data_IF_760604243634
#
_entry.id   IF_760604243634
#
_cell.length_a   1.000
_cell.length_b   1.000
_cell.length_c   1.000
_cell.angle_alpha   90.00
_cell.angle_beta   90.00
_cell.angle_gamma   90.00
#
_symmetry.space_group_name_H-M   'P 1'
#
loop_
_entity.id
_entity.type
_entity.pdbx_description
1 polymer ?
#
# COMPACT_ATOMS: atom_id res chain seq x y z
N UNK A 1 11.63 -4.47 17.55
CA UNK A 1 10.30 -4.24 17.87
C UNK A 1 9.00 -5.33 17.81
N UNK A 2 8.72 -5.92 18.71
CA UNK A 2 7.55 -6.81 19.21
C UNK A 2 6.26 -5.77 18.86
N UNK A 3 6.06 -5.24 17.92
CA UNK A 3 4.35 -4.37 18.07
C UNK A 3 3.30 -6.00 18.32
N UNK A 4 2.77 -5.95 19.98
CA UNK A 4 1.56 -6.76 20.40
C UNK A 4 0.34 -6.57 19.49
N UNK A 5 -0.19 -8.16 18.98
CA UNK A 5 -0.80 -8.30 17.97
C UNK A 5 -2.27 -7.73 18.74
N UNK A 6 -3.39 -7.20 18.13
CA UNK A 6 -4.22 -6.29 18.92
C UNK A 6 -4.83 -7.67 18.46
N UNK A 7 -5.87 -8.58 19.69
CA UNK A 7 -6.48 -9.47 19.75
C UNK A 7 -7.89 -9.48 18.79
N UNK A 8 -7.69 -7.98 18.87
CA UNK A 8 -9.57 -7.82 17.49
C UNK A 8 -9.20 -8.06 17.11
N UNK A 9 -8.12 -7.85 16.22
CA UNK A 9 -8.00 -8.25 14.90
C UNK A 9 -8.09 -9.36 14.41
N UNK A 10 -7.66 -10.72 15.50
CA UNK A 10 -7.23 -12.39 15.07
C UNK A 10 -8.86 -12.51 14.76
N UNK A 11 -9.95 -12.61 15.96
CA UNK A 11 -11.12 -12.91 15.82
C UNK A 11 -12.08 -12.55 14.67
N UNK A 12 -11.54 -11.28 14.21
CA UNK A 12 -12.63 -10.39 12.93
C UNK A 12 -12.01 -11.35 11.66
N UNK A 13 -10.94 -12.32 11.55
CA UNK A 13 -10.15 -12.82 10.47
C UNK A 13 -11.31 -13.20 8.87
N UNK A 14 -12.16 -13.81 9.73
CA UNK A 14 -13.14 -14.52 8.64
C UNK A 14 -14.25 -13.41 7.75
N UNK A 15 -14.22 -11.84 8.21
CA UNK A 15 -14.92 -11.24 7.87
C UNK A 15 -13.77 -10.21 6.84
N UNK A 16 -12.82 -10.69 6.83
CA UNK A 16 -11.70 -9.35 6.02
C UNK A 16 -12.13 -9.95 4.51
N UNK A 17 -11.98 -8.97 3.86
CA UNK A 17 -11.65 -8.60 2.25
C UNK A 17 -10.62 -8.17 1.79
N UNK A 18 -10.41 -8.44 1.03
CA UNK A 18 -8.55 -8.11 0.09
C UNK A 18 -9.19 -6.67 -0.33
N UNK A 19 -8.21 -5.73 0.70
CA UNK A 19 -8.19 -4.21 -0.28
C UNK A 19 -7.38 -4.04 -1.43
N UNK A 20 -8.12 -4.05 -2.80
CA UNK A 20 -6.91 -3.74 -3.55
C UNK A 20 -6.46 -2.20 -4.02
N UNK A 21 -5.80 -1.91 -4.14
CA UNK A 21 -4.78 -0.82 -3.91
C UNK A 21 -4.51 -0.44 -5.50
N UNK A 22 -4.94 1.05 -5.90
CA UNK A 22 -4.58 2.19 -7.50
C UNK A 22 -3.82 2.59 -6.99
N UNK A 23 -2.90 3.31 -8.32
CA UNK A 23 -1.81 3.93 -8.20
C UNK A 23 -1.88 4.50 -9.75
N UNK A 24 -1.71 5.59 -9.78
CA UNK A 24 -1.48 6.46 -11.08
C UNK A 24 0.00 5.96 -11.91
N UNK A 25 0.11 6.13 -12.98
CA UNK A 25 0.85 5.36 -14.13
C UNK A 25 0.77 5.44 -15.03
N UNK A 26 1.90 6.78 -16.03
CA UNK A 26 1.68 7.15 -16.78
C UNK A 26 0.41 8.18 -17.04
N UNK A 27 -0.58 8.13 -16.31
CA UNK A 27 -1.87 9.25 -16.83
C UNK A 27 -3.00 8.28 -16.44
N UNK A 28 -2.81 6.71 -16.06
CA UNK A 28 -3.77 6.31 -15.68
C UNK A 28 -3.64 5.27 -14.46
N UNK A 29 -5.29 4.68 -14.15
CA UNK A 29 -4.83 4.19 -12.64
C UNK A 29 -4.18 2.75 -12.98
N UNK A 30 -3.47 2.24 -12.18
CA UNK A 30 -3.44 0.53 -12.11
C UNK A 30 -3.05 -0.49 -10.82
N UNK A 31 -3.60 -1.40 -10.72
CA UNK A 31 -3.42 -2.17 -9.67
C UNK A 31 -2.10 -2.20 -9.18
N UNK A 32 -1.53 -1.74 -7.92
CA UNK A 32 -0.14 -2.09 -7.62
C UNK A 32 0.26 -3.70 -7.29
N UNK A 33 -0.54 -4.71 -6.92
CA UNK A 33 -0.60 -6.08 -7.30
C UNK A 33 -0.36 -6.72 -8.41
N UNK A 34 -0.57 -5.88 -9.66
CA UNK A 34 0.00 -6.21 -11.34
C UNK A 34 1.48 -5.67 -11.21
N UNK A 35 2.42 -5.21 -10.57
CA UNK A 35 3.12 -5.00 -10.84
C UNK A 35 4.68 -5.85 -11.07
N UNK A 36 5.10 -5.58 -11.80
CA UNK A 36 7.03 -6.89 -11.94
C UNK A 36 7.63 -6.40 -10.85
N UNK A 37 8.51 -7.17 -10.99
CA UNK A 37 9.88 -6.78 -10.03
C UNK A 37 10.30 -5.20 -10.35
N UNK A 38 10.87 -4.82 -11.79
CA UNK A 38 11.39 -3.49 -12.00
C UNK A 38 10.34 -2.45 -11.40
N UNK A 39 9.22 -2.67 -12.11
CA UNK A 39 8.05 -1.47 -11.54
C UNK A 39 7.88 -1.72 -9.95
N UNK A 40 7.63 -2.91 -9.15
CA UNK A 40 7.72 -2.49 -7.92
C UNK A 40 8.98 -1.53 -7.33
N UNK A 41 10.59 -1.59 -7.93
CA UNK A 41 11.57 -0.92 -7.84
C UNK A 41 10.90 0.50 -7.98
N UNK A 42 11.05 1.19 -8.94
CA UNK A 42 10.47 2.09 -9.50
C UNK A 42 9.35 2.85 -8.37
N UNK A 43 8.30 1.92 -8.19
CA UNK A 43 7.00 2.92 -7.63
C UNK A 43 8.32 3.11 -6.26
N UNK A 44 9.02 2.16 -5.25
CA UNK A 44 9.47 2.52 -4.07
C UNK A 44 10.19 3.79 -4.00
N UNK A 45 11.19 4.06 -4.97
CA UNK A 45 12.08 5.15 -5.08
C UNK A 45 11.12 6.53 -5.72
N UNK A 46 9.56 6.44 -5.87
CA UNK A 46 9.09 8.08 -5.80
C UNK A 46 9.03 8.67 -4.54
N UNK A 47 9.36 9.92 -4.96
CA UNK A 47 9.29 11.19 -3.49
C UNK A 47 7.83 10.99 -3.27
N UNK A 48 7.26 11.05 -2.26
CA UNK A 48 6.04 12.24 -2.05
C UNK A 48 6.63 13.43 -1.81
N UNK A 49 5.13 14.11 -2.35
CA UNK A 49 5.38 15.34 -1.90
C UNK A 49 4.96 15.80 -0.29
N UNK A 50 6.21 16.17 0.89
CA UNK A 50 5.11 16.55 2.17
C UNK A 50 5.08 18.14 1.89
N UNK A 51 4.17 19.12 2.62
CA UNK A 51 4.14 20.21 2.54
C UNK A 51 4.52 20.43 3.73
N UNK A 52 5.40 21.81 4.12
CA UNK A 52 6.04 22.12 5.11
C UNK A 52 4.95 22.95 6.23
N UNK A 53 5.26 22.95 6.76
CA UNK A 53 4.52 23.59 7.97
C UNK A 53 4.85 24.98 8.31
N UNK A 54 3.93 25.58 7.94
CA UNK A 54 3.69 27.20 7.65
C UNK A 54 4.41 27.63 9.79
#
# INVERSE_FOLDING_TARGET
MKTKTNEVSESNQHLRTKCLVYTRVMGYHRPVESFNIGKKGEHKQRVHFKENQC
#
